data_IF_160475536847
#
_entry.id   IF_160475536847
#
_cell.length_a   1.000
_cell.length_b   1.000
_cell.length_c   1.000
_cell.angle_alpha   90.00
_cell.angle_beta   90.00
_cell.angle_gamma   90.00
#
_symmetry.space_group_name_H-M   'P 1'
#
loop_
_entity.id
_entity.type
_entity.pdbx_description
1 polymer ?
#
# COMPACT_ATOMS: atom_id res chain seq x y z
N UNK A 1 -61.87 -5.23 2.36
CA UNK A 1 -60.39 -4.95 2.53
C UNK A 1 -60.11 -6.11 2.08
N UNK A 2 -59.38 -5.93 1.35
CA UNK A 2 -58.60 -6.89 0.50
C UNK A 2 -56.93 -6.50 0.31
N UNK A 3 -56.26 -7.42 0.56
CA UNK A 3 -55.00 -7.22 0.19
C UNK A 3 -54.76 -7.43 -1.08
N UNK A 4 -53.42 -6.09 -1.57
CA UNK A 4 -52.76 -6.32 -2.48
C UNK A 4 -51.89 -7.65 -2.74
N UNK A 5 -51.75 -8.11 -3.87
CA UNK A 5 -50.27 -9.24 -3.78
C UNK A 5 -48.93 -8.07 -4.30
N UNK A 6 -48.06 -9.26 -3.70
CA UNK A 6 -47.12 -9.18 -3.73
C UNK A 6 -46.62 -8.64 -5.16
N UNK A 7 -45.20 -8.34 -5.33
CA UNK A 7 -44.37 -7.76 -6.30
C UNK A 7 -44.09 -8.56 -7.12
N UNK A 8 -43.89 -9.28 -8.77
CA UNK A 8 -43.33 -10.17 -9.00
C UNK A 8 -42.12 -9.89 -9.29
N UNK A 9 -41.11 -10.58 -8.75
CA UNK A 9 -39.31 -10.33 -8.86
C UNK A 9 -39.42 -11.37 -10.56
N UNK A 10 -38.50 -10.21 -11.17
CA UNK A 10 -38.42 -11.04 -12.79
C UNK A 10 -36.42 -10.98 -11.94
N UNK A 11 -36.62 -12.30 -12.47
CA UNK A 11 -34.72 -12.83 -12.65
C UNK A 11 -34.16 -12.18 -13.91
N UNK A 12 -33.10 -11.72 -13.23
CA UNK A 12 -32.28 -11.23 -14.88
C UNK A 12 -31.91 -12.54 -15.35
N UNK A 13 -32.76 -12.23 -16.79
CA UNK A 13 -32.16 -13.32 -17.72
C UNK A 13 -30.77 -13.11 -18.17
N UNK A 14 -29.97 -13.94 -17.55
CA UNK A 14 -28.38 -13.78 -18.09
C UNK A 14 -28.41 -14.36 -19.78
N UNK A 15 -28.43 -13.05 -20.51
CA UNK A 15 -28.52 -13.63 -22.11
C UNK A 15 -27.26 -14.41 -22.63
N UNK A 16 -27.42 -15.84 -22.70
CA UNK A 16 -26.18 -16.32 -23.23
C UNK A 16 -25.89 -16.17 -24.79
N UNK A 17 -25.97 -15.30 -25.16
CA UNK A 17 -25.55 -14.88 -26.73
C UNK A 17 -24.86 -15.08 -27.13
N UNK A 18 -24.58 -15.96 -28.04
CA UNK A 18 -23.21 -16.47 -28.64
C UNK A 18 -23.38 -15.37 -29.81
N UNK A 19 -22.83 -14.38 -30.06
CA UNK A 19 -22.56 -13.40 -31.04
C UNK A 19 -21.36 -13.08 -31.48
N UNK A 20 -21.16 -13.51 -33.12
CA UNK A 20 -19.86 -13.95 -33.51
C UNK A 20 -18.77 -12.15 -33.66
N UNK A 21 -19.15 -12.07 -32.64
CA UNK A 21 -17.29 -10.64 -32.64
C UNK A 21 -16.69 -11.03 -33.33
N UNK A 22 -16.17 -9.95 -34.14
CA UNK A 22 -15.07 -10.16 -34.80
C UNK A 22 -14.01 -9.45 -33.47
N UNK A 23 -12.72 -10.59 -33.49
CA UNK A 23 -11.94 -10.12 -32.21
C UNK A 23 -11.44 -8.55 -31.55
N UNK A 24 -11.06 -7.64 -32.42
CA UNK A 24 -11.29 -6.31 -31.99
C UNK A 24 -12.60 -5.35 -31.64
N UNK A 25 -13.69 -6.13 -31.40
CA UNK A 25 -14.80 -5.49 -31.02
C UNK A 25 -15.04 -6.62 -29.96
N UNK A 26 -14.89 -7.15 -29.50
CA UNK A 26 -14.78 -8.20 -28.13
C UNK A 26 -13.42 -7.74 -27.17
N UNK A 27 -12.25 -7.51 -27.79
CA UNK A 27 -11.52 -6.78 -26.88
C UNK A 27 -11.90 -5.25 -26.45
N UNK A 28 -12.16 -4.62 -26.83
CA UNK A 28 -12.69 -3.33 -27.37
C UNK A 28 -14.52 -3.05 -25.97
N UNK A 29 -14.83 -4.17 -26.52
CA UNK A 29 -16.30 -4.41 -25.39
C UNK A 29 -15.76 -4.93 -24.16
N UNK A 30 -14.90 -5.30 -24.05
CA UNK A 30 -14.72 -5.88 -22.68
C UNK A 30 -13.26 -4.84 -21.82
N UNK A 31 -12.79 -4.04 -22.71
CA UNK A 31 -12.03 -2.98 -22.39
C UNK A 31 -12.67 -1.75 -21.74
N UNK A 32 -13.95 -1.68 -22.35
CA UNK A 32 -15.01 -0.70 -21.60
C UNK A 32 -15.89 -1.15 -20.18
N UNK A 33 -15.92 -2.50 -20.49
CA UNK A 33 -16.19 -3.41 -19.18
C UNK A 33 -15.51 -3.17 -17.89
N UNK A 34 -14.31 -3.56 -18.46
CA UNK A 34 -13.16 -3.50 -17.82
C UNK A 34 -12.63 -2.07 -17.04
N UNK A 35 -13.00 -0.87 -17.76
CA UNK A 35 -12.96 0.31 -17.51
C UNK A 35 -14.31 0.36 -16.92
N UNK A 36 -15.28 0.29 -16.68
CA UNK A 36 -16.52 0.80 -16.53
C UNK A 36 -17.28 0.15 -14.84
N UNK A 37 -16.65 -0.96 -15.12
CA UNK A 37 -16.88 -2.29 -14.02
C UNK A 37 -15.96 -3.10 -13.26
N UNK A 38 -14.45 -2.60 -13.67
CA UNK A 38 -13.31 -3.61 -13.00
C UNK A 38 -13.18 -5.20 -13.94
N UNK A 39 -11.55 -5.76 -14.07
CA UNK A 39 -12.00 -7.23 -14.90
C UNK A 39 -12.86 -7.61 -13.41
N UNK A 40 -13.22 -9.15 -14.23
CA UNK A 40 -13.85 -9.59 -13.29
C UNK A 40 -12.78 -10.19 -11.92
N UNK A 41 -13.24 -10.17 -11.14
CA UNK A 41 -12.66 -10.81 -9.71
C UNK A 41 -12.15 -11.95 -9.85
N UNK A 42 -11.11 -12.15 -9.32
CA UNK A 42 -10.73 -13.82 -9.51
C UNK A 42 -10.18 -14.14 -8.42
N UNK A 43 -11.03 -15.30 -8.77
CA UNK A 43 -11.31 -16.40 -7.31
C UNK A 43 -10.11 -17.53 -6.93
N UNK A 44 -9.81 -16.54 -5.60
CA UNK A 44 -8.76 -17.30 -4.89
C UNK A 44 -9.50 -18.33 -3.79
N UNK A 45 -9.01 -20.14 -4.32
CA UNK A 45 -9.17 -20.68 -3.29
C UNK A 45 -7.55 -21.01 -2.49
N UNK A 46 -7.77 -20.93 -1.15
CA UNK A 46 -6.19 -21.09 -0.66
C UNK A 46 -6.28 -23.13 -0.80
N UNK A 47 -5.08 -23.11 -1.90
CA UNK A 47 -4.43 -24.17 -1.90
C UNK A 47 -3.79 -25.32 -0.77
N UNK A 48 -4.13 -26.75 -0.83
CA UNK A 48 -3.56 -27.69 -0.19
C UNK A 48 -2.19 -27.46 0.46
N UNK A 49 -1.75 -27.10 1.50
CA UNK A 49 -0.24 -26.54 1.73
C UNK A 49 0.55 -27.50 1.50
N UNK A 50 1.51 -27.25 0.24
CA UNK A 50 2.74 -28.23 0.10
C UNK A 50 4.20 -28.59 0.49
N UNK A 51 4.11 -27.20 1.27
CA UNK A 51 5.45 -27.07 2.05
C UNK A 51 5.43 -25.79 2.92
N UNK A 52 6.04 -25.74 4.48
CA UNK A 52 5.82 -24.89 4.95
C UNK A 52 7.59 -24.81 5.63
N UNK A 53 8.09 -23.67 6.19
CA UNK A 53 8.93 -23.07 7.41
C UNK A 53 8.41 -22.03 8.23
N UNK A 54 9.34 -21.66 9.04
CA UNK A 54 9.78 -20.80 10.01
C UNK A 54 9.28 -20.97 11.16
N UNK A 55 9.05 -19.76 12.43
CA UNK A 55 8.43 -20.30 13.48
C UNK A 55 7.14 -19.74 14.10
N UNK A 56 6.72 -20.56 15.30
CA UNK A 56 5.36 -20.15 15.58
C UNK A 56 5.42 -19.74 17.42
N UNK A 57 4.47 -19.14 17.44
CA UNK A 57 4.73 -18.52 18.64
C UNK A 57 3.34 -19.64 19.41
N UNK A 58 2.69 -19.01 20.70
CA UNK A 58 2.08 -19.49 21.70
C UNK A 58 0.30 -18.91 21.61
N UNK A 59 0.85 -17.75 20.85
CA UNK A 59 -0.64 -16.35 21.27
C UNK A 59 -1.30 -16.83 19.41
N UNK A 60 -2.03 -15.67 19.46
CA UNK A 60 -3.14 -15.41 17.96
C UNK A 60 -1.99 -16.01 16.98
N UNK A 61 -2.99 -16.47 15.80
CA UNK A 61 -2.26 -16.54 14.19
C UNK A 61 -2.92 -15.67 13.18
N UNK A 62 -2.37 -14.66 13.10
CA UNK A 62 -2.93 -13.72 11.87
C UNK A 62 -2.36 -14.10 10.51
N UNK A 63 -3.14 -14.19 9.87
CA UNK A 63 -2.95 -14.82 8.51
C UNK A 63 -2.52 -13.74 7.31
N UNK A 64 -1.81 -13.48 6.38
CA UNK A 64 -1.72 -12.74 5.16
C UNK A 64 -1.15 -13.45 3.85
N UNK A 65 -2.01 -13.36 2.90
CA UNK A 65 -2.16 -14.03 1.69
C UNK A 65 -1.18 -12.97 0.94
N UNK A 66 -0.33 -13.86 0.46
CA UNK A 66 0.96 -13.27 -0.61
C UNK A 66 0.65 -13.25 -1.78
N UNK A 67 0.77 -12.56 -2.89
CA UNK A 67 0.24 -12.14 -4.06
C UNK A 67 -1.01 -13.30 -4.50
N UNK A 68 -2.17 -12.61 -3.99
CA UNK A 68 -3.67 -13.56 -3.78
C UNK A 68 -3.45 -13.83 -5.25
N UNK A 69 -3.28 -13.41 -6.46
CA UNK A 69 -3.28 -14.34 -7.57
C UNK A 69 -2.02 -13.92 -8.56
N UNK A 70 -1.82 -14.63 -9.34
CA UNK A 70 -0.39 -13.81 -10.53
C UNK A 70 -0.71 -12.70 -11.23
N UNK A 71 0.33 -12.12 -10.93
CA UNK A 71 -0.15 -10.22 -11.13
C UNK A 71 -0.18 -9.56 -10.36
N UNK A 72 -0.85 -9.91 -9.08
CA UNK A 72 -1.39 -9.12 -8.27
C UNK A 72 0.31 -8.58 -6.97
N UNK A 73 0.32 -7.79 -6.92
CA UNK A 73 1.52 -7.62 -6.68
C UNK A 73 1.44 -7.05 -4.92
N UNK A 74 0.23 -7.75 -4.36
CA UNK A 74 -0.43 -7.42 -2.68
C UNK A 74 -0.19 -7.98 -1.41
N UNK A 75 0.22 -7.65 -0.64
CA UNK A 75 0.25 -8.26 0.44
C UNK A 75 -1.50 -8.09 1.30
N UNK A 76 -2.13 -9.28 1.47
CA UNK A 76 -3.73 -9.04 2.46
C UNK A 76 -4.16 -9.68 3.53
N UNK A 77 -4.23 -9.37 4.44
CA UNK A 77 -4.19 -7.77 4.59
C UNK A 77 -2.75 -7.17 4.66
N UNK A 78 -2.28 -5.81 4.07
CA UNK A 78 -0.81 -5.44 3.79
C UNK A 78 -0.68 -5.27 5.48
N UNK A 79 -1.33 -4.39 6.11
CA UNK A 79 -1.11 -4.20 7.51
C UNK A 79 -2.12 -4.85 9.04
N UNK A 80 -1.46 -5.25 9.70
CA UNK A 80 -2.02 -5.96 10.99
C UNK A 80 -1.45 -5.55 12.39
N UNK A 81 -2.27 -5.75 13.60
CA UNK A 81 -1.77 -5.33 14.74
C UNK A 81 -1.62 -7.30 15.08
N UNK A 82 -0.42 -7.02 16.29
CA UNK A 82 -0.02 -8.27 16.52
C UNK A 82 0.50 -8.30 17.91
N UNK A 83 0.51 -8.89 19.02
CA UNK A 83 0.75 -8.64 20.31
C UNK A 83 2.16 -9.95 20.25
N UNK A 84 3.45 -9.76 21.25
CA UNK A 84 4.58 -10.69 21.57
C UNK A 84 3.99 -12.09 21.82
N UNK A 85 4.40 -12.99 20.86
CA UNK A 85 4.08 -14.81 20.90
C UNK A 85 2.67 -14.80 20.13
N UNK A 86 2.21 -14.05 19.17
CA UNK A 86 1.07 -14.36 17.71
C UNK A 86 2.79 -14.60 16.64
N UNK A 87 1.60 -15.65 15.73
CA UNK A 87 1.84 -16.01 14.73
C UNK A 87 1.61 -15.51 13.45
N UNK A 88 2.43 -14.76 12.73
CA UNK A 88 2.13 -14.45 11.54
C UNK A 88 2.57 -15.07 10.54
N UNK A 89 1.03 -15.98 9.61
CA UNK A 89 1.29 -16.74 8.83
C UNK A 89 1.24 -16.32 7.29
N UNK A 90 1.89 -16.30 6.68
CA UNK A 90 2.08 -15.94 5.17
C UNK A 90 2.03 -17.34 4.02
N UNK A 91 0.91 -16.79 3.91
CA UNK A 91 0.12 -17.71 2.57
C UNK A 91 0.32 -17.68 1.09
N UNK A 92 1.04 -17.92 -0.05
CA UNK A 92 1.41 -17.74 -1.38
C UNK A 92 0.40 -18.01 -2.18
N UNK A 93 -0.47 -17.42 -2.26
CA UNK A 93 -1.79 -17.27 -3.70
C UNK A 93 -0.97 -17.35 -5.02
N UNK A 94 0.29 -17.00 -5.22
CA UNK A 94 0.90 -16.63 -6.75
C UNK A 94 2.09 -17.34 -6.62
N UNK A 95 3.15 -17.37 -7.47
CA UNK A 95 4.44 -17.85 -7.94
C UNK A 95 5.35 -16.84 -7.84
N UNK A 96 6.49 -16.93 -7.64
CA UNK A 96 7.60 -16.01 -7.61
C UNK A 96 7.29 -15.02 -6.95
N UNK A 97 7.29 -15.23 -4.85
CA UNK A 97 7.11 -13.87 -4.57
C UNK A 97 7.54 -14.25 -3.65
N UNK A 98 8.13 -13.03 -2.30
CA UNK A 98 9.03 -13.37 -1.11
C UNK A 98 8.43 -12.28 0.00
N UNK A 99 8.49 -12.77 1.39
CA UNK A 99 8.47 -12.22 2.84
C UNK A 99 9.63 -11.67 3.35
N UNK A 100 9.81 -11.05 3.15
CA UNK A 100 11.45 -10.59 4.17
C UNK A 100 11.39 -9.11 4.41
N UNK A 101 11.61 -9.15 6.07
CA UNK A 101 11.99 -7.98 7.03
C UNK A 101 12.73 -6.56 6.21
N UNK A 102 12.06 -5.74 6.50
CA UNK A 102 12.69 -4.42 5.79
C UNK A 102 13.18 -3.63 6.96
N UNK A 103 14.03 -3.02 6.77
CA UNK A 103 14.95 -1.93 7.73
C UNK A 103 13.52 -0.92 7.98
N UNK A 104 13.84 -0.72 9.72
CA UNK A 104 12.56 -0.12 10.38
C UNK A 104 12.32 1.66 9.51
N UNK A 105 13.28 2.10 8.70
CA UNK A 105 13.18 3.34 8.44
C UNK A 105 12.75 3.17 6.83
N UNK A 106 12.53 2.28 6.50
CA UNK A 106 12.44 2.03 4.53
C UNK A 106 11.45 0.90 4.23
N UNK A 107 10.56 0.85 3.34
CA UNK A 107 10.22 -0.32 2.82
C UNK A 107 11.37 -0.74 2.21
N UNK A 108 11.35 -1.82 1.25
CA UNK A 108 12.11 -2.26 0.06
C UNK A 108 13.44 -2.60 0.66
N UNK A 109 14.12 -2.39 1.42
CA UNK A 109 15.48 -2.58 2.05
C UNK A 109 15.65 -3.98 2.92
N UNK A 110 16.28 -4.85 3.18
CA UNK A 110 16.49 -5.74 4.02
C UNK A 110 16.93 -5.55 5.08
N UNK A 111 16.72 -5.95 6.81
CA UNK A 111 17.63 -5.58 7.58
C UNK A 111 18.33 -6.73 8.07
N UNK A 112 19.74 -5.73 8.89
CA UNK A 112 20.65 -6.74 9.26
C UNK A 112 19.73 -7.04 10.72
N UNK A 113 18.85 -6.59 11.39
CA UNK A 113 18.79 -6.41 12.66
C UNK A 113 17.28 -7.59 12.87
N UNK A 114 17.76 -8.66 13.40
CA UNK A 114 16.86 -9.97 13.63
C UNK A 114 15.61 -10.19 12.37
N UNK A 115 16.42 -10.51 11.47
CA UNK A 115 15.90 -10.76 9.83
C UNK A 115 15.30 -11.55 9.71
N UNK A 116 13.97 -11.83 9.00
CA UNK A 116 13.47 -12.84 8.97
C UNK A 116 13.17 -12.73 7.33
N UNK A 117 13.04 -14.32 6.04
CA UNK A 117 13.22 -14.14 5.06
C UNK A 117 12.68 -15.21 4.76
N UNK A 118 11.37 -15.45 3.75
CA UNK A 118 11.31 -16.74 3.20
C UNK A 118 11.94 -17.43 2.05
N UNK A 119 12.61 -16.49 1.74
CA UNK A 119 13.10 -16.57 0.58
C UNK A 119 12.10 -16.77 -0.65
N UNK A 120 11.98 -17.09 -2.17
CA UNK A 120 11.64 -16.78 -3.04
C UNK A 120 10.68 -18.05 -3.23
N UNK A 121 9.50 -18.20 -3.32
CA UNK A 121 8.62 -18.91 -3.01
C UNK A 121 7.76 -19.32 -3.87
N UNK A 122 6.72 -20.12 -4.10
CA UNK A 122 5.72 -20.63 -5.23
C UNK A 122 4.41 -20.52 -4.49
N UNK A 123 3.29 -20.49 -5.33
CA UNK A 123 1.41 -21.06 -4.84
C UNK A 123 1.89 -22.49 -3.73
N UNK A 124 1.07 -21.88 -3.02
CA UNK A 124 0.89 -23.08 -2.20
C UNK A 124 2.02 -22.96 -0.74
N UNK A 125 3.29 -22.61 -1.03
CA UNK A 125 3.85 -22.40 0.56
C UNK A 125 3.37 -21.67 1.46
N UNK A 126 3.77 -21.74 2.46
CA UNK A 126 3.29 -20.97 3.66
C UNK A 126 4.45 -20.82 4.87
N UNK A 127 4.74 -19.52 5.20
CA UNK A 127 5.82 -19.04 6.06
C UNK A 127 5.31 -18.41 7.47
N UNK A 128 5.89 -18.86 8.51
CA UNK A 128 5.48 -18.59 9.45
C UNK A 128 6.77 -17.63 10.40
N UNK A 129 6.21 -16.43 11.21
CA UNK A 129 6.76 -15.75 11.94
C UNK A 129 6.37 -15.55 12.93
N UNK A 130 7.20 -15.48 14.29
CA UNK A 130 6.57 -15.12 15.67
C UNK A 130 6.96 -13.91 15.79
N UNK A 131 5.77 -13.04 16.45
CA UNK A 131 5.93 -11.71 16.78
C UNK A 131 7.08 -11.22 18.60
N UNK A 132 8.06 -11.21 18.01
CA UNK A 132 9.02 -11.34 19.14
C UNK A 132 8.83 -9.67 19.84
N UNK A 133 8.10 -8.98 19.19
CA UNK A 133 8.27 -7.44 19.93
C UNK A 133 7.09 -6.38 19.17
N UNK A 134 6.23 -5.40 19.62
CA UNK A 134 5.37 -4.46 19.30
C UNK A 134 6.25 -3.81 18.28
N UNK A 135 7.12 -2.83 18.03
CA UNK A 135 7.80 -2.16 17.00
C UNK A 135 6.94 -2.22 15.79
N UNK A 136 7.08 -1.24 15.18
CA UNK A 136 6.37 -1.18 13.55
C UNK A 136 7.32 -1.99 13.11
N UNK A 137 6.87 -3.26 12.23
CA UNK A 137 7.24 -3.83 11.56
C UNK A 137 7.51 -3.89 10.13
N UNK A 138 8.31 -3.11 9.20
CA UNK A 138 7.54 -3.42 7.62
C UNK A 138 8.71 -4.59 7.32
N UNK A 139 8.40 -5.18 6.21
CA UNK A 139 8.38 -6.60 5.34
C UNK A 139 7.68 -6.38 4.03
N UNK A 140 8.53 -6.83 3.27
CA UNK A 140 8.17 -6.60 1.20
C UNK A 140 8.90 -7.63 0.82
N UNK A 141 8.18 -7.97 -0.62
CA UNK A 141 8.93 -8.53 -1.28
C UNK A 141 10.21 -8.48 -2.35
N UNK A 142 10.86 -9.43 -1.95
CA UNK A 142 12.27 -8.85 -2.35
C UNK A 142 12.71 -9.37 -3.61
N UNK A 143 11.53 -9.61 -4.86
CA UNK A 143 11.38 -10.31 -6.03
C UNK A 143 11.75 -8.67 -6.76
N UNK A 144 13.00 -8.39 -7.79
CA UNK A 144 12.93 -7.50 -8.77
C UNK A 144 11.81 -6.45 -9.00
N UNK A 145 11.59 -5.33 -8.64
CA UNK A 145 10.38 -4.56 -9.16
C UNK A 145 9.31 -4.32 -8.51
N UNK A 146 8.92 -5.87 -7.20
CA UNK A 146 7.47 -5.70 -6.58
C UNK A 146 7.44 -4.77 -5.50
N UNK A 147 7.98 -4.92 -4.63
CA UNK A 147 8.25 -3.67 -3.76
C UNK A 147 8.10 -2.23 -4.14
N UNK A 148 8.91 -2.20 -5.11
CA UNK A 148 8.36 -0.75 -5.97
C UNK A 148 7.72 -0.29 -6.15
N UNK A 149 6.33 -1.67 -6.77
CA UNK A 149 5.12 -1.09 -7.31
C UNK A 149 4.35 -1.42 -5.90
N UNK A 150 4.80 -1.41 -4.73
CA UNK A 150 3.75 -1.73 -3.55
C UNK A 150 3.43 -2.63 -2.96
N UNK A 151 4.48 -3.86 -3.20
CA UNK A 151 4.67 -4.94 -2.53
C UNK A 151 5.00 -5.20 -1.29
N UNK A 152 4.58 -4.32 -0.64
CA UNK A 152 5.11 -4.17 1.08
C UNK A 152 3.65 -4.15 2.42
N UNK A 153 4.49 -4.44 3.39
CA UNK A 153 3.38 -4.62 4.12
C UNK A 153 3.79 -4.30 6.03
N UNK A 154 2.93 -4.21 6.88
CA UNK A 154 3.54 -3.21 7.90
C UNK A 154 3.20 -4.47 9.10
N UNK A 155 3.70 -4.67 10.16
CA UNK A 155 3.29 -5.20 11.56
C UNK A 155 3.17 -4.02 12.39
N UNK A 156 2.32 -4.23 12.85
CA UNK A 156 1.83 -3.25 14.32
C UNK A 156 2.19 -1.66 13.14
N UNK A 157 1.30 -1.02 12.58
CA UNK A 157 1.18 0.64 11.97
C UNK A 157 1.39 1.37 12.95
N UNK A 158 2.02 2.25 13.27
CA UNK A 158 1.37 3.33 14.14
C UNK A 158 -0.01 4.10 14.27
N UNK A 159 -0.60 4.78 15.25
CA UNK A 159 -2.23 5.09 14.59
C UNK A 159 -2.49 6.73 15.11
N UNK A 160 -2.47 7.41 14.21
CA UNK A 160 -2.82 8.98 14.03
C UNK A 160 -3.93 8.62 13.54
N UNK A 161 -5.36 8.32 14.53
CA UNK A 161 -6.67 8.51 14.53
C UNK A 161 -7.32 9.80 14.82
N UNK A 162 -7.90 10.57 13.59
CA UNK A 162 -8.30 11.92 13.58
C UNK A 162 -7.11 12.71 13.32
N UNK A 163 -5.72 12.74 13.37
CA UNK A 163 -4.59 13.21 13.13
C UNK A 163 -4.41 13.73 11.13
N UNK A 164 -3.97 15.06 11.48
CA UNK A 164 -3.29 15.57 9.65
C UNK A 164 -2.36 14.29 9.32
N UNK A 165 -1.71 13.30 9.62
CA UNK A 165 -0.94 12.33 9.05
C UNK A 165 -1.96 11.20 8.88
N UNK A 166 -2.93 10.85 9.80
CA UNK A 166 -3.54 9.62 9.35
C UNK A 166 -3.99 9.64 7.64
N UNK A 167 -4.05 8.02 7.68
CA UNK A 167 -4.08 7.54 6.08
C UNK A 167 -5.49 8.27 5.32
N UNK A 168 -7.04 8.34 6.48
CA UNK A 168 -8.31 8.57 6.12
C UNK A 168 -8.00 10.34 5.70
N UNK A 169 -7.65 11.28 5.79
CA UNK A 169 -6.75 12.30 5.57
C UNK A 169 -6.04 13.13 5.21
N UNK A 170 -4.88 11.53 4.52
CA UNK A 170 -4.23 11.96 3.25
C UNK A 170 -4.71 11.74 2.30
N UNK A 171 -5.73 10.62 2.24
CA UNK A 171 -5.45 9.89 0.98
C UNK A 171 -6.88 10.71 0.36
N UNK A 172 -7.35 11.68 0.40
CA UNK A 172 -8.25 12.32 -1.15
C UNK A 172 -7.25 13.46 -1.91
N UNK A 173 -6.13 14.27 -0.81
CA UNK A 173 -5.27 14.56 -1.64
C UNK A 173 -4.12 13.86 -1.98
N UNK A 174 -3.58 12.59 -1.76
CA UNK A 174 -2.92 11.43 -2.68
C UNK A 174 -3.98 11.38 -3.93
N UNK A 175 -5.20 10.86 -3.66
CA UNK A 175 -5.82 10.96 -5.01
C UNK A 175 -5.98 11.62 -6.41
N UNK A 176 -6.13 13.18 -5.65
CA UNK A 176 -5.61 14.45 -6.67
C UNK A 176 -4.56 14.38 -7.01
N UNK A 177 -3.69 13.83 -6.71
CA UNK A 177 -2.11 13.77 -6.95
C UNK A 177 -2.02 12.71 -8.01
N UNK A 178 -2.46 11.81 -7.40
CA UNK A 178 -2.19 10.16 -8.17
C UNK A 178 -3.61 9.83 -8.92
N UNK A 179 -3.33 9.50 -10.21
CA UNK A 179 -4.54 8.84 -10.91
C UNK A 179 -4.75 7.53 -10.61
N UNK A 180 -3.96 6.67 -10.15
CA UNK A 180 -4.38 5.23 -9.51
C UNK A 180 -4.52 5.06 -8.47
N UNK A 181 -4.15 6.30 -7.57
CA UNK A 181 -4.54 6.39 -6.35
C UNK A 181 -6.02 6.20 -6.58
N UNK A 182 -6.52 7.55 -7.08
CA UNK A 182 -7.75 8.10 -7.77
C UNK A 182 -8.96 6.78 -8.00
N UNK A 183 -8.37 6.09 -8.64
CA UNK A 183 -8.96 4.50 -9.61
C UNK A 183 -9.20 4.18 -8.51
N UNK A 184 -7.93 3.24 -7.35
CA UNK A 184 -8.40 2.63 -6.49
C UNK A 184 -9.31 3.36 -5.60
N UNK A 185 -9.72 4.68 -5.02
CA UNK A 185 -10.55 5.12 -4.16
C UNK A 185 -11.74 4.77 -4.50
N UNK A 186 -12.16 5.33 -5.87
CA UNK A 186 -13.67 4.68 -6.79
C UNK A 186 -13.55 3.52 -6.60
N UNK A 187 -13.14 2.61 -6.91
CA UNK A 187 -13.46 1.08 -6.96
C UNK A 187 -13.90 0.80 -5.92
N UNK A 188 -12.80 1.08 -4.26
CA UNK A 188 -13.05 0.75 -3.06
C UNK A 188 -14.36 0.94 -2.44
N UNK A 189 -14.53 2.55 -2.90
CA UNK A 189 -15.78 2.81 -2.72
C UNK A 189 -17.04 2.57 -2.69
N UNK A 190 -17.08 2.00 -3.95
CA UNK A 190 -18.09 1.34 -5.02
C UNK A 190 -18.55 -0.35 -4.56
N UNK A 191 -17.38 -0.48 -4.27
CA UNK A 191 -17.28 -2.51 -3.73
C UNK A 191 -17.80 -2.43 -1.91
N UNK A 192 -17.02 -1.15 -1.17
CA UNK A 192 -17.74 -1.75 0.21
C UNK A 192 -18.87 -0.69 0.36
N UNK A 193 -19.52 -0.63 -0.67
CA UNK A 193 -20.54 0.88 -0.21
C UNK A 193 -21.66 0.12 0.51
N UNK A 194 -21.77 -1.23 0.59
CA UNK A 194 -22.89 -2.09 1.85
C UNK A 194 -22.40 -2.45 3.56
N UNK A 195 -20.64 -1.92 3.21
CA UNK A 195 -20.11 -2.76 4.06
C UNK A 195 -18.78 -1.63 5.10
N UNK A 196 -19.43 -0.93 6.02
CA UNK A 196 -19.00 -0.04 6.75
C UNK A 196 -17.26 0.10 7.22
N UNK A 197 -17.36 -1.29 7.78
CA UNK A 197 -15.60 -1.49 8.13
C UNK A 197 -15.15 -2.10 7.58
N UNK A 198 -15.84 -2.25 6.64
CA UNK A 198 -14.42 -2.14 5.68
C UNK A 198 -14.30 -0.96 4.92
N UNK A 199 -15.41 -0.27 4.57
CA UNK A 199 -14.89 0.81 4.14
C UNK A 199 -13.78 1.63 4.81
N UNK A 200 -13.92 1.41 6.38
CA UNK A 200 -13.26 2.25 7.25
C UNK A 200 -11.68 1.54 7.42
N UNK A 201 -11.49 0.33 6.76
CA UNK A 201 -10.21 -0.47 7.34
C UNK A 201 -9.15 0.48 6.75
N UNK A 202 -8.05 0.73 7.90
CA UNK A 202 -7.00 1.14 8.18
C UNK A 202 -6.77 3.01 8.23
N UNK A 203 -7.80 3.64 8.36
CA UNK A 203 -8.18 4.75 8.09
C UNK A 203 -7.23 5.63 9.25
N UNK A 204 -7.09 5.10 10.19
CA UNK A 204 -6.12 5.30 11.71
C UNK A 204 -4.72 5.02 11.41
N UNK A 205 -4.18 4.66 10.22
CA UNK A 205 -3.00 4.25 10.08
C UNK A 205 -1.92 5.48 9.88
N UNK A 206 -0.93 6.07 10.43
CA UNK A 206 -0.12 6.76 10.60
C UNK A 206 0.80 6.72 9.29
N UNK A 207 0.87 7.72 8.53
CA UNK A 207 1.85 7.82 7.18
C UNK A 207 3.04 9.06 7.50
N UNK A 208 2.84 9.31 8.58
CA UNK A 208 4.22 10.25 8.93
C UNK A 208 5.96 9.18 8.92
N UNK A 209 5.38 8.16 9.14
CA UNK A 209 6.51 7.22 9.34
C UNK A 209 7.09 6.25 8.02
N UNK A 210 5.91 6.64 6.96
CA UNK A 210 5.95 6.12 5.13
C UNK A 210 7.25 7.17 4.95
N UNK A 211 7.67 6.95 3.81
CA UNK A 211 8.70 7.35 2.88
C UNK A 211 7.83 8.01 1.84
N UNK A 212 7.97 9.39 1.87
CA UNK A 212 6.77 10.56 0.52
C UNK A 212 6.75 9.08 -1.00
N UNK A 213 8.00 8.65 -1.11
CA UNK A 213 7.44 8.01 -2.40
C UNK A 213 6.35 6.85 -2.47
N UNK A 214 6.37 6.41 -1.03
CA UNK A 214 5.41 5.17 -0.84
C UNK A 214 4.29 5.55 -0.07
N UNK A 215 4.08 6.75 0.11
CA UNK A 215 2.37 6.75 0.68
C UNK A 215 1.55 6.91 0.03
N UNK A 216 0.91 6.95 -1.54
CA UNK A 216 0.54 6.69 -2.58
C UNK A 216 0.49 5.19 -2.67
N UNK A 217 1.42 4.30 -2.48
CA UNK A 217 1.61 2.71 -2.46
C UNK A 217 0.58 2.32 -1.28
N UNK A 218 0.46 3.33 -0.45
CA UNK A 218 0.43 2.89 1.13
C UNK A 218 -1.52 3.09 0.86
N UNK A 219 -1.31 4.02 0.42
CA UNK A 219 -3.05 4.26 0.35
C UNK A 219 -3.82 3.25 -0.57
N UNK A 220 -3.54 2.97 -1.86
CA UNK A 220 -3.45 1.83 -2.37
C UNK A 220 -3.71 0.04 -1.72
N UNK A 221 -2.40 -0.15 -1.02
CA UNK A 221 -2.30 -1.32 -0.25
C UNK A 221 -4.00 -1.49 0.94
N UNK A 222 -4.24 -0.05 1.49
CA UNK A 222 -5.45 0.49 1.99
C UNK A 222 -6.54 -0.12 0.81
N UNK A 223 -6.77 0.86 0.28
CA UNK A 223 -8.01 0.31 -1.11
C UNK A 223 -7.90 -0.87 -1.56
N UNK A 224 -6.90 -1.54 -1.29
CA UNK A 224 -6.95 -2.87 -2.12
C UNK A 224 -7.69 -3.58 -0.52
N UNK A 225 -7.16 -3.73 0.53
CA UNK A 225 -7.48 -4.29 1.67
C UNK A 225 -8.83 -4.32 1.77
N UNK A 226 -9.60 -2.99 1.72
CA UNK A 226 -10.91 -2.28 1.75
C UNK A 226 -11.66 -3.61 0.79
N UNK A 227 -11.05 -2.92 -0.78
CA UNK A 227 -11.81 -3.40 -1.75
C UNK A 227 -12.24 -5.36 -1.26
N UNK A 228 -10.96 -5.94 -0.74
CA UNK A 228 -11.12 -7.37 -0.10
C UNK A 228 -12.36 -7.84 0.46
N UNK A 229 -12.16 -6.72 1.49
CA UNK A 229 -12.93 -7.21 2.90
C UNK A 229 -14.13 -6.76 2.25
N UNK A 230 -14.72 -5.73 1.49
CA UNK A 230 -15.92 -5.13 0.69
C UNK A 230 -16.36 -6.52 0.14
N UNK A 231 -15.59 -7.17 -0.59
CA UNK A 231 -15.97 -8.28 -1.21
C UNK A 231 -16.05 -10.02 -0.55
N UNK A 232 -15.59 -9.81 0.30
CA UNK A 232 -15.63 -11.09 1.50
C UNK A 232 -16.22 -10.18 2.53
N UNK A 233 -17.37 -10.37 2.84
CA UNK A 233 -17.71 -9.74 4.48
C UNK A 233 -17.31 -10.63 5.18
N UNK A 234 -17.48 -11.89 5.11
CA UNK A 234 -16.92 -13.02 6.31
C UNK A 234 -15.37 -12.55 7.16
N UNK A 235 -14.99 -12.06 6.55
CA UNK A 235 -13.24 -11.56 6.57
C UNK A 235 -13.30 -10.85 7.31
N UNK A 236 -13.74 -9.73 7.79
CA UNK A 236 -13.74 -8.60 8.54
C UNK A 236 -15.10 -8.83 9.29
N UNK A 237 -14.32 -8.36 11.23
CA UNK A 237 -15.02 -8.32 12.12
C UNK A 237 -15.83 -7.02 12.34
N UNK A 238 -16.38 -7.09 13.21
CA UNK A 238 -16.99 -5.86 13.77
C UNK A 238 -16.13 -4.66 14.25
N UNK A 239 -15.08 -5.00 14.79
CA UNK A 239 -13.74 -3.95 14.83
C UNK A 239 -12.88 -3.63 13.96
N UNK A 240 -13.34 -4.16 12.45
CA UNK A 240 -12.55 -3.70 11.91
C UNK A 240 -11.00 -4.43 12.04
N UNK A 241 -11.00 -5.70 12.53
CA UNK A 241 -9.44 -6.61 12.15
C UNK A 241 -10.08 -7.74 10.88
N UNK A 242 -8.81 -8.14 10.29
CA UNK A 242 -9.50 -9.26 9.16
C UNK A 242 -8.99 -10.58 9.40
N UNK A 243 -10.15 -10.98 9.72
CA UNK A 243 -9.67 -12.57 9.74
C UNK A 243 -9.81 -13.87 8.62
N UNK A 244 -8.70 -14.34 8.52
CA UNK A 244 -8.65 -15.11 7.32
C UNK A 244 -7.84 -16.44 7.73
N UNK A 245 -8.85 -16.79 9.28
CA UNK A 245 -8.47 -18.47 10.00
C UNK A 245 -9.10 -19.01 9.02
N UNK A 246 -10.56 -19.21 8.29
CA UNK A 246 -11.44 -19.66 7.72
C UNK A 246 -10.99 -20.06 6.41
N UNK A 247 -10.04 -19.35 5.42
CA UNK A 247 -9.42 -19.38 4.40
C UNK A 247 -9.89 -20.69 3.58
N UNK A 248 -9.33 -21.92 4.48
CA UNK A 248 -9.64 -23.42 3.73
C UNK A 248 -11.44 -23.89 3.27
N UNK A 249 -11.75 -23.02 4.10
CA UNK A 249 -13.10 -23.92 4.14
C UNK A 249 -14.44 -22.74 2.94
N UNK A 250 -14.28 -21.56 2.40
CA UNK A 250 -14.93 -20.67 1.36
C UNK A 250 -13.65 -20.37 0.01
N UNK A 251 -14.04 -20.60 -0.69
CA UNK A 251 -13.55 -19.29 -1.88
C UNK A 251 -13.35 -18.31 -1.60
N UNK A 252 -12.45 -17.41 -2.07
CA UNK A 252 -12.28 -16.15 -1.99
C UNK A 252 -12.43 -15.07 -3.22
N UNK A 253 -13.31 -13.92 -3.14
CA UNK A 253 -13.30 -13.07 -4.44
C UNK A 253 -11.63 -11.91 -4.20
N UNK A 254 -10.85 -12.13 -5.25
CA UNK A 254 -9.51 -11.13 -5.33
C UNK A 254 -10.36 -9.87 -5.98
N UNK A 255 -9.65 -9.03 -5.40
CA UNK A 255 -10.30 -7.52 -6.01
C UNK A 255 -9.30 -7.64 -7.52
N UNK A 256 -10.07 -6.66 -8.67
CA UNK A 256 -8.87 -5.99 -9.39
C UNK A 256 -8.04 -5.15 -8.61
N UNK A 257 -6.88 -5.46 -9.00
CA UNK A 257 -5.61 -3.98 -8.77
C UNK A 257 -5.87 -2.82 -9.87
N UNK A 258 -7.10 -2.39 -9.47
CA UNK A 258 -7.32 -0.72 -10.43
C UNK A 258 -6.22 0.04 -10.64
N UNK A 259 -5.79 0.16 -9.15
CA UNK A 259 -4.31 1.24 -8.96
C UNK A 259 -3.27 0.58 -10.23
N UNK A 260 -2.62 -0.61 -9.82
CA UNK A 260 -1.50 -0.85 -10.39
C UNK A 260 -2.25 -1.31 -12.19
N UNK A 261 -3.05 -1.27 -12.46
CA UNK A 261 -3.81 -1.06 -13.83
C UNK A 261 -3.66 0.36 -14.10
N UNK A 262 -4.16 1.19 -14.06
CA UNK A 262 -4.56 2.54 -14.10
C UNK A 262 -3.02 3.09 -14.35
N UNK A 263 -1.87 2.83 -13.23
CA UNK A 263 -0.66 3.00 -14.13
C UNK A 263 -0.24 2.17 -15.04
N UNK A 264 -0.34 1.49 -15.28
CA UNK A 264 -0.11 0.41 -16.40
C UNK A 264 -0.47 1.27 -17.98
N UNK A 265 -1.32 2.11 -17.40
CA UNK A 265 -2.10 2.61 -18.99
C UNK A 265 -1.15 4.35 -19.07
N UNK A 266 -0.81 4.65 -17.89
CA UNK A 266 -0.10 5.71 -18.22
C UNK A 266 1.39 5.83 -18.23
N UNK A 267 2.06 4.43 -18.03
CA UNK A 267 3.10 4.24 -18.39
C UNK A 267 3.34 4.47 -20.12
N UNK A 268 2.05 3.57 -20.93
CA UNK A 268 1.77 3.07 -22.14
C UNK A 268 1.46 4.50 -23.00
N UNK A 269 0.56 5.40 -22.46
CA UNK A 269 0.56 6.87 -23.09
C UNK A 269 1.69 8.12 -23.00
N UNK A 270 2.53 7.12 -21.91
CA UNK A 270 4.03 8.53 -22.04
C UNK A 270 4.95 7.64 -23.35
N UNK A 271 4.82 6.73 -23.93
CA UNK A 271 5.28 6.16 -25.25
C UNK A 271 5.02 6.65 -26.25
N UNK A 272 3.68 6.99 -26.88
CA UNK A 272 3.37 7.84 -28.04
C UNK A 272 4.19 9.38 -28.49
N UNK A 273 5.41 9.62 -27.44
CA UNK A 273 5.68 11.15 -28.08
C UNK A 273 7.42 10.68 -27.37
N UNK A 274 7.88 9.93 -28.22
CA UNK A 274 9.38 10.21 -28.38
C UNK A 274 9.93 10.37 -29.95
N UNK A 275 10.50 11.32 -30.63
CA UNK A 275 10.64 11.25 -31.54
C UNK A 275 11.72 12.94 -31.23
N UNK A 276 12.84 12.88 -30.51
CA UNK A 276 13.58 13.95 -30.36
C UNK A 276 14.45 14.14 -29.50
N UNK A 277 15.29 13.22 -28.92
CA UNK A 277 16.56 13.52 -28.14
C UNK A 277 17.82 13.04 -28.98
N UNK A 278 18.81 14.52 -28.84
CA UNK A 278 19.99 14.08 -29.76
C UNK A 278 21.10 13.57 -29.30
N UNK A 279 21.85 12.69 -30.15
CA UNK A 279 23.09 11.53 -30.15
C UNK A 279 23.75 12.19 -28.94
N UNK A 280 24.26 11.51 -27.97
CA UNK A 280 25.58 11.86 -27.14
C UNK A 280 27.15 10.92 -27.72
N UNK A 281 27.33 11.72 -28.56
CA UNK A 281 28.90 11.39 -28.77
C UNK A 281 30.56 11.10 -28.27
N UNK A 282 30.67 9.46 -27.78
CA UNK A 282 31.46 9.40 -27.21
C UNK A 282 32.88 9.77 -27.25
N UNK A 283 33.27 10.66 -26.01
CA UNK A 283 34.72 10.91 -26.23
C UNK A 283 36.02 10.22 -25.35
N UNK A 284 37.19 9.50 -25.66
CA UNK A 284 37.48 8.98 -24.54
C UNK A 284 38.90 9.43 -23.99
N UNK A 285 39.18 9.12 -22.67
CA UNK A 285 40.48 9.24 -22.03
C UNK A 285 41.68 9.68 -22.73
N UNK A 286 42.61 10.97 -22.19
CA UNK A 286 43.91 10.67 -22.44
C UNK A 286 44.73 11.58 -21.23
N UNK A 287 45.35 11.33 -20.68
CA UNK A 287 45.90 12.04 -19.68
C UNK A 287 47.00 13.59 -19.43
N UNK A 288 47.33 13.42 -18.30
CA UNK A 288 47.87 15.13 -18.29
C UNK A 288 49.17 15.06 -17.87
N UNK A 289 49.79 16.06 -18.55
CA UNK A 289 51.58 16.76 -18.22
C UNK A 289 51.54 18.31 -18.32
N UNK A 290 52.46 19.17 -17.35
CA UNK A 290 51.87 20.39 -16.90
C UNK A 290 53.33 21.24 -17.51
N UNK A 291 52.76 22.60 -16.97
CA UNK A 291 53.75 23.65 -16.64
C UNK A 291 53.24 25.23 -15.85
N UNK A 292 54.02 25.34 -14.39
CA UNK A 292 54.25 26.18 -14.56
C UNK A 292 53.69 27.69 -14.58
N UNK A 293 54.18 28.20 -12.71
CA UNK A 293 53.71 29.62 -12.38
C UNK A 293 54.53 30.46 -13.16
N UNK A 294 53.61 31.96 -13.06
CA UNK A 294 54.41 33.32 -12.46
C UNK A 294 53.45 34.62 -11.90
N UNK A 295 53.10 34.44 -10.91
CA UNK A 295 53.50 35.38 -9.80
C UNK A 295 52.41 37.21 -10.03
N UNK A 296 52.63 37.59 -9.27
CA UNK A 296 51.69 39.29 -9.42
C UNK A 296 50.27 39.23 -8.90
N UNK A 297 50.21 40.03 -7.78
CA UNK A 297 50.36 40.82 -7.00
C UNK A 297 49.31 42.26 -7.19
N UNK A 298 48.51 42.73 -6.24
CA UNK A 298 48.14 43.88 -5.43
C UNK A 298 46.51 44.56 -6.10
N UNK A 299 46.09 44.29 -5.51
CA UNK A 299 45.10 45.53 -4.54
C UNK A 299 43.57 45.83 -5.53
N UNK A 300 42.54 45.61 -5.12
CA UNK A 300 41.35 46.82 -4.79
C UNK A 300 40.43 46.49 -4.09
N UNK A 301 40.27 47.24 -2.79
CA UNK A 301 39.23 48.67 -3.08
C UNK A 301 37.97 48.40 -3.05
N UNK A 302 37.25 48.54 -1.82
CA UNK A 302 36.34 48.17 -1.02
C UNK A 302 35.11 48.49 -1.85
N UNK A 303 34.06 48.45 -1.67
CA UNK A 303 32.59 49.73 -0.99
C UNK A 303 31.39 48.89 -0.20
N UNK A 304 30.61 49.14 0.56
CA UNK A 304 29.88 48.92 1.46
C UNK A 304 28.49 48.22 1.40
N UNK A 305 27.92 47.26 1.66
CA UNK A 305 26.97 47.15 2.52
C UNK A 305 26.60 47.53 3.83
N UNK A 306 25.07 48.32 4.03
CA UNK A 306 24.33 48.41 4.85
C UNK A 306 23.73 47.65 6.14
N UNK A 307 24.06 48.14 7.46
CA UNK A 307 23.91 47.62 8.62
C UNK A 307 21.96 48.23 8.77
N UNK A 308 21.29 47.75 9.40
CA UNK A 308 20.22 47.72 10.10
C UNK A 308 19.10 47.15 9.99
N UNK A 309 18.31 46.17 10.69
CA UNK A 309 18.28 46.62 12.44
C UNK A 309 17.47 45.34 13.02
N UNK A 310 17.80 44.85 13.74
CA UNK A 310 17.51 43.95 15.01
C UNK A 310 15.99 44.01 15.51
N UNK A 311 14.76 43.22 15.43
CA UNK A 311 13.41 43.51 16.23
C UNK A 311 12.86 42.28 16.82
N UNK A 312 13.19 41.63 17.91
CA UNK A 312 12.44 41.08 19.42
C UNK A 312 10.82 40.44 19.73
N UNK A 313 10.39 40.18 19.56
CA UNK A 313 9.34 40.19 20.86
C UNK A 313 9.51 39.78 21.76
N UNK A 314 9.47 39.81 23.15
CA UNK A 314 9.85 39.74 24.53
C UNK A 314 8.75 38.52 25.12
N UNK A 315 9.36 37.75 25.57
CA UNK A 315 8.68 37.21 27.09
C UNK A 315 8.00 38.13 27.80
N UNK A 316 6.97 37.00 28.44
CA UNK A 316 5.82 37.45 29.74
C UNK A 316 5.82 35.89 30.34
N UNK A 317 6.31 36.15 31.32
CA UNK A 317 6.23 34.99 32.38
C UNK A 317 5.27 35.15 33.45
N UNK A 318 3.90 35.01 33.38
CA UNK A 318 3.20 35.26 34.93
C UNK A 318 3.10 33.72 35.66
N UNK A 319 3.56 33.33 36.65
CA UNK A 319 3.49 32.50 37.64
C UNK A 319 2.77 32.84 38.93
N UNK A 320 1.67 32.70 39.00
CA UNK A 320 0.34 32.47 40.08
C UNK A 320 0.00 31.18 40.46
N UNK A 321 0.40 30.94 41.46
CA UNK A 321 0.25 29.52 41.88
C UNK A 321 -1.05 30.16 43.41
N UNK A 322 -1.73 28.76 43.41
CA UNK A 322 -3.00 29.11 44.49
C UNK A 322 -3.10 27.78 44.75
N UNK A 323 -2.26 27.01 46.25
CA UNK A 323 -2.95 26.17 47.14
C UNK A 323 -3.95 26.44 48.01
N UNK A 324 -5.01 25.66 48.12
CA UNK A 324 -5.66 25.38 48.85
C UNK A 324 -6.20 24.24 48.75
N UNK A 325 -5.75 22.68 49.80
CA UNK A 325 -6.45 21.96 50.05
C UNK A 325 -7.68 21.85 51.17
N UNK A 326 -8.96 21.27 50.96
CA UNK A 326 -9.99 20.63 51.85
C UNK A 326 -10.40 19.55 52.00
N UNK A 327 -10.61 18.58 52.79
CA UNK A 327 -10.89 17.33 53.66
C UNK A 327 -11.99 16.36 52.95
N UNK A 328 -11.90 15.24 53.00
CA UNK A 328 -12.90 14.25 53.39
C UNK A 328 -14.41 14.70 53.37
N UNK A 329 -15.24 13.31 52.62
CA UNK A 329 -16.13 12.44 53.81
C UNK A 329 -16.38 11.25 52.61
#
# INVERSE_FOLDING_TARGET
MSSPPPPSYSPSTYGSGSSNWNSGSYDNCVQQCVAQYGTPSSMYMPPSMTSSSGSSGSGMTHTVIVAPTQGVLRYVPFALNASVGDTIKFMWGANNHTVTKSSELTPCNKTSDQPFASGEQNQSFVFTQVVNDTNTTFYYCGTPTHCQKGMFGIINPPNAYNQPSSASIMMPSLAGQYPSTQAGMSYSTNVTSSQPAAAAWGDNIDMSGVPQWAQSYTAENILFTRAFAGMNPDTIKPDGSIDLSALGSNPLMVPTDVAAAARSNDADSSNSTSSGYPAASSAASSAPQPSASAVGASSSGGSTSGAGALSSPRVAVALVAVVAAFFAL
#
